data_IF_854412263399
#
_entry.id   IF_854412263399
#
_cell.length_a   1.000
_cell.length_b   1.000
_cell.length_c   1.000
_cell.angle_alpha   90.00
_cell.angle_beta   90.00
_cell.angle_gamma   90.00
#
_symmetry.space_group_name_H-M   'P 1'
#
loop_
_entity.id
_entity.type
_entity.pdbx_description
1 polymer ?
#
# COMPACT_ATOMS: atom_id res chain seq x y z
N UNK A 1 11.15 -12.03 -10.67
CA UNK A 1 9.90 -12.21 -10.26
C UNK A 1 9.04 -11.57 -11.48
N UNK A 2 8.12 -12.53 -12.04
CA UNK A 2 7.14 -11.54 -13.28
C UNK A 2 6.22 -10.85 -12.47
N UNK A 3 5.47 -9.98 -12.88
CA UNK A 3 4.08 -8.91 -12.58
C UNK A 3 3.29 -10.10 -11.97
N UNK A 4 2.87 -10.85 -12.46
CA UNK A 4 2.01 -11.87 -11.93
C UNK A 4 1.94 -12.39 -10.71
N UNK A 5 2.98 -12.91 -10.79
CA UNK A 5 3.98 -13.71 -9.24
C UNK A 5 4.34 -12.61 -8.24
N UNK A 6 4.14 -11.18 -8.51
CA UNK A 6 4.18 -10.33 -7.75
C UNK A 6 2.91 -9.73 -6.88
N UNK A 7 2.05 -9.70 -7.70
CA UNK A 7 0.72 -9.34 -7.22
C UNK A 7 0.39 -10.69 -6.33
N UNK A 8 0.47 -11.72 -7.01
CA UNK A 8 -0.17 -12.78 -6.09
C UNK A 8 0.86 -12.99 -4.34
N UNK A 9 2.21 -12.76 -4.65
CA UNK A 9 3.08 -12.66 -3.75
C UNK A 9 2.66 -11.59 -2.57
N UNK A 10 2.51 -10.01 -3.04
CA UNK A 10 1.94 -8.84 -2.52
C UNK A 10 0.72 -9.02 -1.25
N UNK A 11 -0.98 -9.94 -2.21
CA UNK A 11 -1.76 -10.03 -1.95
C UNK A 11 -1.96 -10.81 -0.87
N UNK A 12 -0.92 -12.19 -0.64
CA UNK A 12 -0.80 -13.40 0.39
C UNK A 12 -0.18 -12.36 1.43
N UNK A 13 1.08 -11.27 0.95
CA UNK A 13 1.85 -10.65 2.83
C UNK A 13 0.68 -10.00 2.71
N UNK A 14 0.61 -8.93 2.17
CA UNK A 14 -0.58 -8.43 2.74
C UNK A 14 -1.81 -8.76 3.87
N UNK A 15 -2.30 -9.81 3.01
CA UNK A 15 -3.24 -10.55 4.33
C UNK A 15 -3.13 -11.07 5.68
N UNK A 16 -1.74 -11.10 5.64
CA UNK A 16 -0.85 -11.36 6.75
C UNK A 16 -0.22 -10.57 7.55
N UNK A 17 -0.70 -8.96 7.53
CA UNK A 17 0.01 -7.70 8.22
C UNK A 17 -1.00 -7.97 9.22
N UNK A 18 -0.05 -7.56 10.41
CA UNK A 18 -0.48 -6.35 11.61
C UNK A 18 -0.46 -4.95 11.55
N UNK A 19 -1.61 -4.69 12.03
CA UNK A 19 -1.55 -3.16 12.37
C UNK A 19 -0.56 -2.74 13.16
N UNK A 20 0.33 -1.68 13.51
CA UNK A 20 1.48 -1.32 13.88
C UNK A 20 2.78 -2.04 13.38
N UNK A 21 2.61 -2.98 12.54
CA UNK A 21 4.38 -2.59 11.83
C UNK A 21 4.58 -1.63 11.11
N UNK A 22 6.36 -1.74 11.05
CA UNK A 22 6.91 -0.52 10.95
C UNK A 22 6.86 -0.35 9.19
N UNK A 23 6.73 0.64 8.83
CA UNK A 23 7.08 1.13 7.35
C UNK A 23 8.17 0.31 6.91
N UNK A 24 9.64 0.33 7.60
CA UNK A 24 10.70 -1.04 7.32
C UNK A 24 10.19 -1.91 7.02
N UNK A 25 9.46 -2.92 7.85
CA UNK A 25 9.26 -4.21 7.91
C UNK A 25 8.22 -4.52 6.53
N UNK A 26 7.41 -3.75 6.68
CA UNK A 26 6.71 -3.44 5.34
C UNK A 26 7.75 -3.57 3.93
N UNK A 27 7.98 -2.89 3.63
CA UNK A 27 9.37 -2.63 2.65
C UNK A 27 10.04 -4.02 2.44
N UNK A 28 10.60 -4.53 3.68
CA UNK A 28 11.71 -5.52 3.76
C UNK A 28 10.51 -6.91 3.10
N UNK A 29 9.56 -7.21 3.37
CA UNK A 29 8.49 -7.89 3.20
C UNK A 29 7.90 -7.84 1.36
N UNK A 30 7.50 -6.30 0.94
CA UNK A 30 7.12 -6.27 0.24
C UNK A 30 8.03 -5.42 -0.83
N UNK A 31 9.11 -5.17 -0.92
CA UNK A 31 9.93 -4.42 -1.38
C UNK A 31 9.51 -2.85 -1.91
N UNK A 32 9.83 -2.18 -2.56
CA UNK A 32 9.31 -0.85 -3.02
C UNK A 32 8.26 -0.50 -3.64
N UNK A 33 7.39 0.08 -3.29
CA UNK A 33 5.98 0.44 -3.52
C UNK A 33 6.16 0.86 -4.86
N UNK A 34 4.89 0.54 -5.40
CA UNK A 34 4.59 0.87 -6.78
C UNK A 34 4.09 2.63 -6.90
N UNK A 35 3.48 3.11 -5.82
CA UNK A 35 3.29 4.59 -5.96
C UNK A 35 3.59 4.92 -4.54
N UNK A 36 3.67 6.01 -4.01
CA UNK A 36 3.25 6.72 -2.58
C UNK A 36 2.84 7.68 -2.90
N UNK A 37 1.85 8.24 -1.83
CA UNK A 37 1.63 9.27 -1.35
C UNK A 37 2.01 10.14 -0.02
N UNK A 38 1.88 11.34 -0.04
CA UNK A 38 2.27 11.38 1.47
C UNK A 38 1.06 12.83 2.24
N UNK A 39 -0.23 13.11 3.23
CA UNK A 39 -0.46 13.84 3.51
C UNK A 39 -0.19 14.41 4.79
N UNK A 40 -0.11 15.31 4.97
CA UNK A 40 -0.57 16.39 6.63
C UNK A 40 -1.42 16.50 6.93
N UNK A 41 -2.07 16.16 8.24
CA UNK A 41 -3.05 16.30 8.69
C UNK A 41 -3.45 16.77 10.01
N UNK A 42 -2.79 17.95 10.35
CA UNK A 42 -2.71 18.81 11.48
C UNK A 42 -1.54 18.80 11.90
N UNK A 43 -0.78 18.07 12.85
CA UNK A 43 0.39 17.62 13.36
C UNK A 43 0.62 16.69 13.12
N UNK A 44 -0.18 15.32 12.07
CA UNK A 44 -0.08 14.27 12.00
C UNK A 44 0.24 14.00 9.95
N UNK A 45 1.13 13.63 9.68
CA UNK A 45 1.82 13.23 8.55
C UNK A 45 1.53 11.84 8.23
N UNK A 46 0.89 11.71 7.56
CA UNK A 46 -0.27 10.11 6.79
C UNK A 46 0.58 9.85 5.36
N UNK A 47 1.24 8.53 5.50
CA UNK A 47 2.16 8.32 3.82
C UNK A 47 1.36 6.97 3.58
N UNK A 48 1.15 6.93 2.20
CA UNK A 48 0.50 5.57 1.68
C UNK A 48 1.30 4.96 0.70
N UNK A 49 1.54 3.83 0.75
CA UNK A 49 2.46 2.91 0.09
C UNK A 49 1.00 2.23 -0.54
N UNK A 50 1.64 1.92 -2.37
CA UNK A 50 0.36 1.21 -2.47
C UNK A 50 1.47 0.52 -3.57
N UNK A 51 1.31 -1.19 -3.66
CA UNK A 51 1.62 -2.31 -3.67
C UNK A 51 0.53 -2.96 -4.53
N UNK A 52 1.49 -3.38 -6.08
CA UNK A 52 0.31 -3.93 -7.16
C UNK A 52 -0.14 -5.75 -6.37
N UNK A 53 -1.38 -5.67 -6.96
CA UNK A 53 -1.96 -6.99 -6.10
C UNK A 53 -2.87 -7.25 -7.03
N UNK A 54 -3.35 -6.37 -8.14
CA UNK A 54 -3.96 -7.01 -9.17
C UNK A 54 -3.68 -5.98 -10.82
N UNK A 55 -4.24 -7.10 -11.65
CA UNK A 55 -4.11 -6.47 -12.72
C UNK A 55 -5.49 -5.87 -13.29
N UNK A 56 -5.85 -4.64 -13.71
CA UNK A 56 -6.95 -4.32 -14.58
C UNK A 56 -6.29 -3.83 -15.64
N UNK A 57 -5.51 -3.32 -16.23
CA UNK A 57 -5.69 -2.73 -17.65
C UNK A 57 -4.21 -3.38 -18.54
N UNK A 58 -3.83 -4.02 -19.79
CA UNK A 58 -2.55 -4.24 -19.89
C UNK A 58 -1.80 -3.52 -20.74
N UNK A 59 -1.24 -2.24 -20.26
CA UNK A 59 -0.96 -1.29 -20.95
C UNK A 59 0.44 -0.94 -20.73
N UNK A 60 0.99 -2.06 -19.59
CA UNK A 60 1.95 -1.56 -19.09
C UNK A 60 2.55 -1.24 -17.89
N UNK A 61 1.25 -0.15 -17.64
CA UNK A 61 1.55 1.28 -16.10
C UNK A 61 0.69 0.20 -15.00
N UNK A 62 1.80 0.94 -14.03
CA UNK A 62 1.00 0.68 -12.74
C UNK A 62 0.20 2.10 -12.48
N UNK A 63 -1.28 1.50 -11.78
CA UNK A 63 -1.90 2.20 -11.67
C UNK A 63 -2.67 2.06 -10.20
N UNK A 64 -2.72 2.89 -9.23
CA UNK A 64 -3.92 3.15 -8.12
C UNK A 64 -4.84 1.93 -8.10
N UNK A 65 -5.46 1.51 -9.28
CA UNK A 65 -6.64 0.62 -8.96
C UNK A 65 -6.31 -0.40 -9.05
N UNK A 66 -4.74 -0.75 -9.67
CA UNK A 66 -4.02 -1.67 -9.55
C UNK A 66 -3.54 -2.75 -8.17
N UNK A 67 -3.73 -1.50 -6.95
CA UNK A 67 -2.69 -1.81 -6.20
C UNK A 67 -3.95 -1.80 -4.86
N UNK A 68 -3.34 -2.32 -3.71
CA UNK A 68 -3.84 -2.60 -2.53
C UNK A 68 -3.06 -0.79 -1.63
N UNK A 69 -3.70 0.11 -1.34
CA UNK A 69 -2.91 0.90 -0.30
C UNK A 69 -2.55 0.40 1.12
N UNK A 70 -1.66 0.90 1.77
CA UNK A 70 -1.10 0.52 3.01
C UNK A 70 -0.82 2.22 3.64
N UNK A 71 -1.77 2.25 4.92
CA UNK A 71 -1.46 3.76 5.38
C UNK A 71 -0.15 3.44 6.28
N UNK A 72 -0.04 4.08 7.15
CA UNK A 72 1.49 4.60 7.92
C UNK A 72 1.07 5.91 8.85
N UNK A 73 0.80 5.94 9.89
CA UNK A 73 1.38 7.15 10.96
C UNK A 73 2.70 6.54 11.87
N UNK A 74 3.53 7.53 11.97
CA UNK A 74 4.24 7.45 12.01
C UNK A 74 5.45 6.53 12.42
N UNK A 75 5.37 6.41 10.62
CA UNK A 75 6.20 4.47 10.31
C UNK A 75 5.49 3.69 10.79
N UNK A 76 3.96 3.58 11.18
CA UNK A 76 3.68 2.63 11.99
C UNK A 76 2.26 2.36 10.93
N UNK A 77 2.05 0.87 10.48
CA UNK A 77 0.59 0.56 9.86
C UNK A 77 -0.58 1.15 10.20
N UNK A 78 -1.24 2.03 10.29
CA UNK A 78 -2.56 2.08 10.65
C UNK A 78 -3.86 1.54 10.26
N UNK A 79 -3.67 0.93 8.82
CA UNK A 79 -4.81 0.78 8.35
C UNK A 79 -4.12 -0.05 6.83
N UNK A 80 -5.25 -0.36 6.07
CA UNK A 80 -4.58 -1.20 4.56
C UNK A 80 -6.09 -0.85 3.99
N UNK A 81 -5.96 -1.27 2.49
CA UNK A 81 -7.30 -1.46 1.66
C UNK A 81 -7.96 -0.30 1.36
N UNK A 82 -8.45 -0.43 -0.18
CA UNK A 82 -9.82 0.84 -0.79
C UNK A 82 -9.94 1.62 0.23
N UNK A 83 -11.32 1.04 0.96
CA UNK A 83 -12.37 1.64 2.06
C UNK A 83 -11.72 2.65 3.07
N UNK A 84 -10.15 1.97 3.59
CA UNK A 84 -9.57 2.81 4.15
C UNK A 84 -9.03 4.34 3.56
N UNK A 85 -8.29 3.85 2.36
CA UNK A 85 -8.07 5.11 1.76
C UNK A 85 -8.87 5.94 1.42
N UNK A 86 -9.86 5.55 1.08
CA UNK A 86 -11.29 6.08 0.42
C UNK A 86 -11.46 7.29 2.06
N UNK A 87 -11.50 6.49 3.16
CA UNK A 87 -11.78 7.15 4.35
C UNK A 87 -10.55 8.67 4.48
N UNK A 88 -9.33 8.32 4.02
CA UNK A 88 -8.24 8.71 4.42
C UNK A 88 -8.14 10.07 3.45
N UNK A 89 -8.99 9.82 2.64
CA UNK A 89 -9.03 11.40 1.24
C UNK A 89 -10.15 11.75 1.70
N UNK A 90 -11.28 11.75 2.26
CA UNK A 90 -12.20 12.56 2.57
C UNK A 90 -11.70 13.31 4.06
N UNK A 91 -10.70 13.09 4.68
CA UNK A 91 -11.00 13.37 5.94
C UNK A 91 -9.74 14.62 5.69
#
# INVERSE_FOLDING_TARGET
MDWQDREEYNKVQISKLELGITRAEVMALLGTPDITEAKKQGNTAIQVMFFRTQHVRADGLTTQDECTPLLFENDKLIAWGEGAYLSYQQS
#
